data_IF_390741753503
#
_entry.id   IF_390741753503
#
_cell.length_a   1.000
_cell.length_b   1.000
_cell.length_c   1.000
_cell.angle_alpha   90.00
_cell.angle_beta   90.00
_cell.angle_gamma   90.00
#
_symmetry.space_group_name_H-M   'P 1'
#
loop_
_entity.id
_entity.type
_entity.pdbx_description
1 polymer ?
#
# COMPACT_ATOMS: atom_id res chain seq x y z
N UNK A 1 3.74 -11.99 21.63
CA UNK A 1 2.85 -11.31 21.31
C UNK A 1 3.19 -10.08 21.51
N UNK A 2 3.31 -8.91 20.50
CA UNK A 2 3.29 -7.85 20.51
C UNK A 2 2.48 -7.29 20.64
N UNK A 3 2.00 -6.26 22.01
CA UNK A 3 0.50 -5.68 22.26
C UNK A 3 1.05 -4.20 21.66
N UNK A 4 1.44 -3.84 20.76
CA UNK A 4 1.19 -2.56 20.20
C UNK A 4 -0.75 -1.89 21.01
N UNK A 5 -0.03 -1.46 22.18
CA UNK A 5 -1.09 -0.57 22.83
C UNK A 5 -0.90 0.91 22.47
N UNK A 6 -1.02 1.02 21.20
CA UNK A 6 -1.56 2.44 20.56
C UNK A 6 -2.82 3.04 21.42
N UNK A 7 -3.12 3.63 22.00
CA UNK A 7 -4.21 4.48 22.96
C UNK A 7 -5.20 4.74 21.43
N UNK A 8 -5.87 4.56 20.98
CA UNK A 8 -6.51 4.88 19.94
C UNK A 8 -7.21 6.22 20.47
N UNK A 9 -6.65 6.83 20.38
CA UNK A 9 -7.76 8.50 21.12
C UNK A 9 -8.81 8.33 19.69
N UNK A 10 -10.23 9.22 20.19
CA UNK A 10 -11.40 9.56 19.58
C UNK A 10 -10.92 11.11 19.47
N UNK A 11 -10.27 11.56 18.43
CA UNK A 11 -10.15 13.02 18.13
C UNK A 11 -11.41 12.81 17.28
N UNK A 12 -12.68 13.56 17.72
CA UNK A 12 -13.77 13.98 17.17
C UNK A 12 -13.47 15.82 16.61
N UNK A 13 -12.77 15.54 15.44
CA UNK A 13 -12.36 16.93 14.47
C UNK A 13 -14.06 17.32 14.37
N UNK A 14 -14.55 18.37 15.05
CA UNK A 14 -16.08 18.70 14.82
C UNK A 14 -16.16 19.37 13.35
N UNK A 15 -15.12 20.18 12.70
CA UNK A 15 -14.69 20.73 11.44
C UNK A 15 -15.40 19.31 10.36
N UNK A 16 -14.96 18.04 10.43
CA UNK A 16 -15.01 17.17 9.60
C UNK A 16 -16.07 16.47 9.71
N UNK A 17 -16.87 16.39 11.02
CA UNK A 17 -18.55 15.97 11.59
C UNK A 17 -19.38 16.98 10.69
N UNK A 18 -19.04 18.16 11.01
CA UNK A 18 -20.36 19.23 10.37
C UNK A 18 -19.93 19.02 8.06
N UNK A 19 -18.84 19.04 8.48
CA UNK A 19 -18.72 18.82 7.15
C UNK A 19 -19.93 17.34 6.04
N UNK A 20 -19.49 16.56 7.14
CA UNK A 20 -19.63 15.41 6.30
C UNK A 20 -21.35 15.07 6.96
N UNK A 21 -21.36 15.81 7.78
CA UNK A 21 -23.32 16.05 8.13
C UNK A 21 -23.61 16.72 7.33
N UNK A 22 -23.40 18.24 7.01
CA UNK A 22 -24.04 19.29 5.31
C UNK A 22 -24.25 18.34 4.02
N UNK A 23 -23.16 17.56 4.10
CA UNK A 23 -22.86 16.61 2.79
C UNK A 23 -23.86 15.82 3.04
N UNK A 24 -24.07 15.26 3.54
CA UNK A 24 -25.35 14.45 3.86
C UNK A 24 -26.59 14.59 3.44
N UNK A 25 -26.92 15.87 4.56
CA UNK A 25 -28.19 16.70 4.11
C UNK A 25 -28.19 17.13 2.67
N UNK A 26 -27.52 17.43 2.34
CA UNK A 26 -27.51 18.28 0.87
C UNK A 26 -28.03 17.11 -0.48
N UNK A 27 -26.99 16.09 0.01
CA UNK A 27 -27.43 14.53 -0.80
C UNK A 27 -29.12 13.83 -0.93
N UNK A 28 -29.04 14.15 0.62
CA UNK A 28 -30.66 13.92 1.12
C UNK A 28 -31.42 14.94 0.96
N UNK A 29 -31.73 16.19 0.51
CA UNK A 29 -32.75 17.02 0.50
C UNK A 29 -32.64 17.34 -1.02
N UNK A 30 -31.30 17.36 -1.78
CA UNK A 30 -31.05 17.52 -3.24
C UNK A 30 -31.91 16.31 -4.00
N UNK A 31 -31.56 14.98 -3.06
CA UNK A 31 -32.61 13.55 -3.75
C UNK A 31 -33.49 14.06 -3.75
N UNK A 32 -34.13 14.12 -2.63
CA UNK A 32 -36.22 14.59 -2.26
C UNK A 32 -36.56 15.60 -3.62
N UNK A 33 -35.96 16.50 -2.95
CA UNK A 33 -35.80 17.83 -3.97
C UNK A 33 -36.59 17.47 -5.60
N UNK A 34 -34.88 16.48 -5.98
CA UNK A 34 -35.51 16.21 -7.77
C UNK A 34 -36.75 15.21 -7.83
N UNK A 35 -36.80 14.38 -6.78
CA UNK A 35 -37.95 13.44 -7.24
C UNK A 35 -39.20 14.14 -7.02
N UNK A 36 -39.13 15.18 -6.07
CA UNK A 36 -40.52 15.92 -5.63
C UNK A 36 -41.04 16.62 -6.99
N UNK A 37 -40.02 17.47 -7.67
CA UNK A 37 -40.48 17.99 -8.05
C UNK A 37 -40.58 17.74 -9.58
N UNK A 38 -39.93 16.40 -10.18
CA UNK A 38 -40.80 14.91 -10.76
C UNK A 38 -42.12 15.47 -10.93
N UNK A 39 -42.85 14.67 -9.85
CA UNK A 39 -43.81 14.24 -9.21
C UNK A 39 -45.25 15.82 -9.42
N UNK A 40 -44.09 16.96 -9.08
CA UNK A 40 -45.35 18.05 -9.25
C UNK A 40 -45.17 19.09 -10.32
N UNK A 41 -44.68 18.29 -11.20
CA UNK A 41 -44.72 18.63 -12.51
C UNK A 41 -45.85 17.68 -13.77
N UNK A 42 -46.36 16.75 -12.91
CA UNK A 42 -47.53 16.09 -13.53
C UNK A 42 -48.72 16.59 -13.28
N UNK A 43 -49.69 17.05 -14.18
CA UNK A 43 -51.11 17.36 -14.25
C UNK A 43 -51.42 16.14 -13.22
N UNK A 44 -52.70 17.12 -12.16
CA UNK A 44 -53.42 15.77 -11.29
C UNK A 44 -53.91 14.96 -11.88
N UNK A 45 -54.75 15.15 -13.02
CA UNK A 45 -55.68 14.03 -13.81
C UNK A 45 -54.92 13.20 -13.85
N UNK A 46 -53.45 13.06 -14.47
CA UNK A 46 -52.59 11.98 -14.95
C UNK A 46 -52.32 11.51 -13.87
N UNK A 47 -52.15 11.81 -12.62
CA UNK A 47 -51.62 11.19 -11.13
C UNK A 47 -52.91 9.77 -10.90
N UNK A 48 -54.31 10.27 -11.39
CA UNK A 48 -55.43 9.65 -10.62
C UNK A 48 -55.45 8.71 -12.01
N UNK A 49 -55.11 8.38 -13.11
CA UNK A 49 -55.07 7.95 -13.77
C UNK A 49 -54.09 6.47 -13.84
N UNK A 50 -54.59 5.18 -14.39
CA UNK A 50 -53.65 4.21 -13.65
C UNK A 50 -52.74 4.39 -15.03
N UNK A 51 -51.39 4.36 -15.27
CA UNK A 51 -50.50 4.41 -16.21
C UNK A 51 -50.73 3.52 -17.18
N UNK A 52 -50.86 3.10 -18.15
CA UNK A 52 -51.12 2.19 -19.21
C UNK A 52 -49.74 1.57 -19.67
N UNK A 53 -49.99 0.53 -19.16
CA UNK A 53 -48.98 -0.73 -19.58
C UNK A 53 -47.88 -0.04 -20.76
N UNK A 54 -46.38 -0.12 -20.33
CA UNK A 54 -45.74 0.37 -21.36
C UNK A 54 -45.31 -0.15 -22.33
N UNK A 55 -45.40 -0.17 -23.40
CA UNK A 55 -45.78 -1.36 -24.49
C UNK A 55 -44.09 -1.96 -24.47
N UNK A 56 -44.18 -3.27 -24.99
CA UNK A 56 -43.00 -3.96 -25.02
C UNK A 56 -41.56 -3.76 -26.18
N UNK A 57 -41.19 -2.50 -25.92
CA UNK A 57 -39.60 -2.21 -26.51
C UNK A 57 -38.86 -3.83 -26.65
N UNK A 58 -38.11 -4.07 -28.02
CA UNK A 58 -37.43 -5.03 -28.58
C UNK A 58 -36.19 -5.24 -27.32
N UNK A 59 -35.67 -6.46 -26.74
CA UNK A 59 -34.96 -6.20 -26.00
C UNK A 59 -33.64 -6.49 -26.69
N UNK A 60 -32.60 -5.62 -26.09
CA UNK A 60 -31.07 -5.54 -27.02
C UNK A 60 -30.77 -7.00 -27.32
N UNK A 61 -31.25 -7.38 -26.29
CA UNK A 61 -30.88 -9.17 -26.22
C UNK A 61 -31.51 -9.93 -27.89
N UNK A 62 -32.67 -10.03 -28.20
CA UNK A 62 -33.45 -10.50 -29.21
C UNK A 62 -32.22 -9.95 -30.54
N UNK A 63 -31.76 -8.92 -30.60
CA UNK A 63 -30.86 -8.52 -31.27
C UNK A 63 -29.65 -9.43 -31.57
N UNK A 64 -29.06 -10.10 -31.03
CA UNK A 64 -28.08 -11.41 -30.70
C UNK A 64 -28.71 -12.36 -31.04
N UNK A 65 -29.17 -12.79 -32.59
CA UNK A 65 -30.24 -14.04 -32.69
C UNK A 65 -29.46 -15.54 -32.37
N UNK A 66 -28.39 -15.51 -32.35
CA UNK A 66 -27.78 -16.88 -31.69
C UNK A 66 -28.14 -17.18 -30.76
N UNK A 67 -27.49 -16.52 -29.59
CA UNK A 67 -27.94 -16.41 -28.40
C UNK A 67 -29.19 -16.69 -27.86
N UNK A 68 -30.68 -16.19 -28.77
CA UNK A 68 -32.03 -15.92 -28.57
C UNK A 68 -32.38 -17.45 -28.98
N UNK A 69 -31.53 -17.58 -30.02
CA UNK A 69 -32.57 -19.56 -30.35
C UNK A 69 -32.34 -20.14 -29.30
N UNK A 70 -31.16 -20.53 -28.85
CA UNK A 70 -30.79 -21.13 -27.51
C UNK A 70 -30.91 -21.35 -26.38
N UNK A 71 -31.82 -20.31 -25.76
CA UNK A 71 -33.01 -19.65 -24.71
C UNK A 71 -34.34 -20.66 -24.70
N UNK A 72 -34.58 -21.28 -23.67
CA UNK A 72 -35.62 -21.78 -23.25
C UNK A 72 -36.78 -20.82 -22.95
N UNK A 73 -38.04 -20.93 -23.59
CA UNK A 73 -39.11 -20.55 -23.60
C UNK A 73 -39.46 -19.25 -21.73
N UNK A 74 -38.85 -20.14 -20.87
CA UNK A 74 -38.94 -19.52 -19.30
C UNK A 74 -38.00 -18.26 -19.18
N UNK A 75 -36.62 -18.83 -19.89
CA UNK A 75 -35.50 -18.05 -19.58
C UNK A 75 -36.13 -16.41 -20.69
N UNK A 76 -36.83 -16.85 -21.67
CA UNK A 76 -37.16 -15.81 -22.30
C UNK A 76 -37.48 -15.07 -21.95
N UNK A 77 -38.61 -15.05 -21.40
CA UNK A 77 -39.21 -14.42 -20.90
C UNK A 77 -39.25 -14.15 -19.35
N UNK A 78 -38.82 -14.76 -18.84
CA UNK A 78 -37.70 -14.09 -17.21
C UNK A 78 -36.81 -12.97 -17.86
N UNK A 79 -35.83 -13.40 -18.75
CA UNK A 79 -35.37 -12.02 -19.28
C UNK A 79 -35.62 -10.70 -20.03
N UNK A 80 -37.07 -10.62 -20.64
CA UNK A 80 -37.84 -10.04 -21.06
C UNK A 80 -38.77 -9.00 -19.90
N UNK A 81 -38.72 -9.64 -18.86
CA UNK A 81 -39.30 -9.23 -17.39
C UNK A 81 -37.82 -8.20 -16.77
N UNK A 82 -37.14 -8.98 -16.51
CA UNK A 82 -35.92 -8.27 -16.09
C UNK A 82 -36.09 -6.99 -16.76
N UNK A 83 -35.27 -6.89 -18.03
CA UNK A 83 -34.78 -6.10 -19.06
C UNK A 83 -36.33 -4.84 -19.22
N UNK A 84 -37.52 -5.50 -18.89
CA UNK A 84 -38.56 -4.24 -18.51
C UNK A 84 -38.46 -3.03 -17.47
N UNK A 85 -38.17 -3.87 -16.57
CA UNK A 85 -37.99 -3.28 -15.43
C UNK A 85 -36.18 -2.72 -15.18
N UNK A 86 -35.35 -2.19 -16.09
CA UNK A 86 -33.99 -1.81 -16.23
C UNK A 86 -33.59 -1.05 -14.97
N UNK A 87 -34.59 -0.38 -13.99
CA UNK A 87 -34.31 0.56 -13.32
C UNK A 87 -34.27 -0.22 -12.08
N UNK A 88 -35.05 -1.25 -11.78
CA UNK A 88 -34.99 -1.87 -10.56
C UNK A 88 -33.92 -3.01 -10.46
N UNK A 89 -33.65 -3.17 -11.97
CA UNK A 89 -32.61 -4.63 -11.67
C UNK A 89 -31.02 -3.69 -11.63
N UNK A 90 -31.03 -2.53 -12.42
CA UNK A 90 -29.57 -2.19 -11.90
C UNK A 90 -29.59 -1.73 -10.36
N UNK A 91 -30.60 -0.76 -9.70
CA UNK A 91 -30.73 -1.09 -8.11
C UNK A 91 -30.50 -1.97 -7.39
N UNK A 92 -31.06 -3.37 -8.11
CA UNK A 92 -30.69 -4.56 -7.30
C UNK A 92 -29.13 -4.66 -7.37
N UNK A 93 -28.58 -4.62 -8.69
CA UNK A 93 -27.12 -4.98 -8.97
C UNK A 93 -26.42 -3.85 -8.23
N UNK A 94 -26.64 -2.68 -8.11
CA UNK A 94 -25.17 -1.55 -7.88
C UNK A 94 -25.65 -2.31 -6.34
N UNK A 95 -26.55 -2.59 -5.49
CA UNK A 95 -27.20 -2.50 -4.02
C UNK A 95 -26.32 -3.94 -4.00
N UNK A 96 -26.68 -5.04 -4.10
CA UNK A 96 -25.93 -6.01 -3.41
C UNK A 96 -24.45 -6.33 -4.18
N UNK A 97 -23.86 -6.07 -5.59
CA UNK A 97 -22.53 -5.84 -6.11
C UNK A 97 -21.97 -4.61 -4.73
N UNK A 98 -22.84 -3.65 -4.56
CA UNK A 98 -21.66 -2.48 -4.01
C UNK A 98 -21.58 -3.63 -2.48
N UNK A 99 -22.32 -3.59 -1.80
CA UNK A 99 -22.13 -4.52 -0.41
C UNK A 99 -21.28 -5.61 -0.23
N UNK A 100 -21.06 -6.82 -1.76
CA UNK A 100 -20.37 -7.50 -1.98
C UNK A 100 -18.63 -6.99 -1.94
N UNK A 101 -18.52 -5.64 -2.78
CA UNK A 101 -17.28 -5.37 -3.34
C UNK A 101 -16.75 -4.44 -2.27
N UNK A 102 -17.57 -3.78 -1.04
CA UNK A 102 -16.85 -3.20 -0.03
C UNK A 102 -16.77 -4.51 1.32
N UNK A 103 -17.37 -5.70 1.43
CA UNK A 103 -16.82 -6.72 1.95
C UNK A 103 -15.39 -7.61 1.00
N UNK A 104 -15.50 -7.71 -0.13
CA UNK A 104 -14.52 -8.06 -0.57
C UNK A 104 -12.83 -7.30 -0.46
N UNK A 105 -13.78 -6.24 -0.56
CA UNK A 105 -12.37 -5.23 -0.51
C UNK A 105 -11.88 -5.07 1.10
N UNK A 106 -13.08 -5.01 2.17
CA UNK A 106 -12.14 -5.28 3.66
C UNK A 106 -11.19 -6.45 3.99
N UNK A 107 -12.04 -7.85 2.90
CA UNK A 107 -11.30 -8.98 3.87
C UNK A 107 -9.85 -9.36 3.07
N UNK A 108 -9.73 -8.26 1.63
CA UNK A 108 -8.69 -8.34 0.55
C UNK A 108 -7.73 -7.45 1.39
N UNK A 109 -8.32 -6.18 2.13
CA UNK A 109 -6.95 -5.32 2.56
C UNK A 109 -6.53 -6.29 3.69
N UNK A 110 -7.22 -6.88 4.78
CA UNK A 110 -6.96 -7.44 6.24
C UNK A 110 -5.77 -8.48 5.68
N UNK A 111 -6.06 -9.35 4.70
CA UNK A 111 -5.31 -10.14 3.65
C UNK A 111 -4.06 -9.86 3.60
N UNK A 112 -4.26 -9.18 2.85
CA UNK A 112 -2.91 -8.40 2.62
C UNK A 112 -1.67 -7.86 3.21
N UNK A 113 -2.60 -7.00 4.31
CA UNK A 113 -1.77 -6.62 5.66
C UNK A 113 -0.85 -7.91 6.35
N UNK A 114 -1.98 -8.96 6.84
CA UNK A 114 -1.21 -10.36 7.43
C UNK A 114 -0.21 -10.55 6.39
N UNK A 115 -0.28 -11.07 5.44
CA UNK A 115 0.56 -11.88 4.39
C UNK A 115 1.80 -10.90 4.59
N UNK A 116 1.82 -9.41 4.14
CA UNK A 116 3.18 -8.10 4.37
C UNK A 116 3.95 -8.51 5.82
N UNK A 117 2.94 -8.28 6.83
CA UNK A 117 3.45 -8.63 8.11
C UNK A 117 4.58 -10.28 8.32
N UNK A 118 3.70 -11.23 7.41
CA UNK A 118 4.27 -12.56 7.51
C UNK A 118 5.39 -12.68 6.55
N UNK A 119 5.64 -11.76 5.37
CA UNK A 119 6.33 -11.83 4.76
C UNK A 119 7.64 -11.17 5.35
N UNK A 120 7.11 -9.75 5.73
CA UNK A 120 7.97 -9.22 6.13
C UNK A 120 9.01 -9.67 7.73
N UNK A 121 8.43 -10.22 8.35
CA UNK A 121 9.47 -10.94 9.54
C UNK A 121 9.11 -12.48 9.84
N UNK A 122 8.94 -13.19 8.85
CA UNK A 122 9.08 -14.30 8.49
C UNK A 122 10.25 -14.97 7.23
N UNK A 123 10.35 -13.91 6.47
CA UNK A 123 11.02 -14.08 5.14
C UNK A 123 12.72 -13.23 5.21
N UNK A 124 12.14 -11.98 5.51
CA UNK A 124 13.05 -10.70 5.10
C UNK A 124 13.92 -10.44 6.29
N UNK A 125 12.92 -10.07 7.25
CA UNK A 125 13.88 -9.74 8.72
C UNK A 125 14.25 -11.14 9.68
N UNK A 126 14.70 -12.06 9.66
CA UNK A 126 15.72 -12.99 10.58
C UNK A 126 16.19 -12.43 11.81
N UNK A 127 16.36 -11.39 12.05
CA UNK A 127 16.81 -11.59 13.40
C UNK A 127 15.93 -11.23 14.41
N UNK A 128 15.94 -11.82 15.68
CA UNK A 128 14.87 -11.87 16.80
C UNK A 128 15.14 -10.59 17.49
N UNK A 129 16.31 -9.72 17.21
CA UNK A 129 15.98 -8.62 18.24
C UNK A 129 17.23 -7.95 17.82
N UNK A 130 17.33 -6.49 17.64
CA UNK A 130 17.68 -5.30 17.33
C UNK A 130 18.23 -4.78 19.13
N UNK A 131 19.29 -4.32 18.67
CA UNK A 131 19.55 -3.26 20.34
C UNK A 131 20.46 -2.05 19.84
N UNK A 132 19.58 -1.01 19.65
CA UNK A 132 20.13 0.07 19.29
C UNK A 132 20.54 1.16 20.90
N UNK A 133 22.21 1.61 20.96
CA UNK A 133 23.02 1.94 21.77
C UNK A 133 23.20 3.59 21.87
N UNK A 134 23.29 4.11 22.63
CA UNK A 134 23.15 5.74 22.15
C UNK A 134 24.64 6.31 22.35
N UNK A 135 25.30 5.57 22.44
CA UNK A 135 26.98 5.96 22.11
C UNK A 135 27.56 4.94 21.38
N UNK A 136 28.48 5.20 20.58
CA UNK A 136 29.53 4.40 19.27
C UNK A 136 30.13 3.66 20.21
N UNK A 137 30.17 1.99 20.08
CA UNK A 137 30.81 0.96 20.00
C UNK A 137 32.37 0.89 20.04
N UNK A 138 33.39 1.35 20.89
CA UNK A 138 34.93 0.70 20.65
C UNK A 138 34.29 -0.70 20.27
N UNK A 139 35.80 -1.04 19.49
CA UNK A 139 35.76 -2.22 19.21
C UNK A 139 36.12 -3.68 20.55
N UNK A 140 37.15 -2.93 21.52
CA UNK A 140 37.04 -4.28 22.28
C UNK A 140 35.25 -4.17 23.52
N UNK A 141 34.38 -3.17 23.61
CA UNK A 141 33.17 -3.30 24.05
C UNK A 141 32.58 -3.93 22.88
N UNK A 142 32.54 -4.23 21.40
CA UNK A 142 31.92 -5.28 20.62
C UNK A 142 32.20 -6.17 21.09
N UNK A 143 33.73 -6.66 21.71
CA UNK A 143 34.13 -7.63 21.58
C UNK A 143 33.47 -8.58 22.85
N UNK A 144 33.06 -7.39 24.36
CA UNK A 144 33.19 -7.72 25.28
C UNK A 144 31.27 -8.16 25.36
N UNK A 145 30.61 -7.40 24.38
CA UNK A 145 29.06 -7.61 24.43
C UNK A 145 29.07 -8.60 23.52
N UNK A 146 30.09 -9.43 22.40
CA UNK A 146 29.73 -10.64 21.75
C UNK A 146 30.19 -12.13 22.84
N UNK A 147 31.10 -11.85 23.63
CA UNK A 147 31.41 -12.78 24.49
C UNK A 147 30.19 -12.98 25.60
N UNK A 148 29.43 -12.18 26.29
CA UNK A 148 28.53 -11.78 26.93
C UNK A 148 26.84 -12.81 26.33
N UNK A 149 27.20 -12.40 24.82
CA UNK A 149 25.99 -13.00 24.34
C UNK A 149 25.96 -14.39 23.42
N UNK A 150 26.95 -14.98 24.80
CA UNK A 150 27.32 -16.71 24.20
C UNK A 150 25.96 -17.78 23.77
N UNK A 151 24.52 -17.21 24.20
CA UNK A 151 23.76 -18.10 24.16
C UNK A 151 22.71 -17.66 22.83
N UNK A 152 23.27 -16.55 22.12
CA UNK A 152 22.72 -15.83 20.91
C UNK A 152 23.65 -16.75 19.52
N UNK A 153 23.04 -16.90 18.80
CA UNK A 153 23.20 -17.55 17.71
C UNK A 153 24.24 -16.73 16.56
N UNK A 154 24.39 -15.77 16.51
CA UNK A 154 24.98 -14.74 15.72
C UNK A 154 24.40 -13.01 16.20
N UNK A 155 25.69 -12.00 16.15
CA UNK A 155 25.63 -11.27 16.27
C UNK A 155 26.17 -10.56 15.31
N UNK A 156 25.65 -9.10 14.56
CA UNK A 156 26.16 -8.02 13.42
C UNK A 156 25.73 -7.25 13.84
N UNK A 157 27.56 -6.36 14.25
CA UNK A 157 26.93 -4.67 14.71
C UNK A 157 26.56 -3.85 12.85
N UNK A 158 26.02 -3.08 13.32
CA UNK A 158 25.94 -2.12 12.41
C UNK A 158 25.60 -0.43 12.63
N UNK A 159 25.87 0.31 11.48
CA UNK A 159 25.99 1.74 11.96
C UNK A 159 23.88 1.82 11.27
N UNK A 160 23.18 2.70 12.04
CA UNK A 160 21.92 2.66 11.70
C UNK A 160 22.30 4.16 11.72
N UNK A 161 21.26 5.00 10.69
CA UNK A 161 21.52 6.41 10.57
C UNK A 161 20.03 6.53 9.55
N UNK A 162 20.10 8.12 9.24
CA UNK A 162 19.15 8.62 8.42
C UNK A 162 19.61 9.55 7.69
N UNK A 163 19.05 9.07 6.67
CA UNK A 163 20.03 10.30 5.05
C UNK A 163 18.41 10.25 4.08
N UNK A 164 19.01 11.61 3.63
CA UNK A 164 18.18 11.64 2.30
C UNK A 164 18.92 11.12 1.09
N UNK A 165 18.08 10.38 0.46
CA UNK A 165 18.40 9.85 -1.15
C UNK A 165 17.91 10.97 -2.57
N UNK A 166 18.40 11.63 -2.94
CA UNK A 166 18.49 12.22 -4.00
C UNK A 166 18.74 11.33 -5.74
N UNK A 167 17.78 11.45 -6.36
CA UNK A 167 17.79 11.05 -7.74
C UNK A 167 16.48 11.69 -8.75
N UNK A 168 16.82 11.82 -9.93
CA UNK A 168 15.68 11.91 -11.03
C UNK A 168 15.18 13.47 -10.21
N UNK A 169 15.20 14.51 -9.57
CA UNK A 169 14.76 15.70 -9.21
C UNK A 169 13.52 15.01 -7.72
N UNK A 170 13.63 13.88 -7.69
CA UNK A 170 12.77 13.80 -6.34
C UNK A 170 14.26 13.71 -4.60
N UNK A 171 13.67 13.63 -3.95
CA UNK A 171 14.32 13.32 -2.81
C UNK A 171 13.30 12.61 -1.55
N UNK A 172 13.81 11.91 -0.66
CA UNK A 172 13.17 10.75 0.05
C UNK A 172 14.41 10.52 1.40
N UNK A 173 13.48 10.82 3.05
CA UNK A 173 14.60 10.70 3.61
C UNK A 173 14.18 8.79 4.00
N UNK A 174 15.32 8.30 4.50
CA UNK A 174 15.31 6.71 4.36
C UNK A 174 16.53 6.27 5.65
N UNK A 175 15.87 5.39 5.73
CA UNK A 175 17.27 4.22 7.20
C UNK A 175 18.02 3.90 6.21
N UNK A 176 19.68 4.74 7.04
CA UNK A 176 20.68 4.17 6.22
C UNK A 176 21.38 2.68 6.85
N UNK A 177 21.59 1.91 6.22
CA UNK A 177 22.36 0.49 7.05
C UNK A 177 23.64 0.19 6.46
N UNK A 178 24.79 0.67 7.52
CA UNK A 178 26.24 0.42 7.31
C UNK A 178 26.79 -1.05 8.51
N UNK A 179 26.12 -2.32 7.80
CA UNK A 179 26.71 -3.04 8.40
C UNK A 179 28.54 -3.29 8.31
N UNK A 180 28.92 -3.76 9.43
CA UNK A 180 30.53 -3.97 9.98
C UNK A 180 30.84 -5.69 9.20
N UNK A 181 29.78 -6.07 8.91
CA UNK A 181 30.23 -7.71 8.72
C UNK A 181 29.03 -8.11 7.59
N UNK A 182 28.78 -9.19 6.76
CA UNK A 182 27.59 -9.59 6.29
C UNK A 182 25.69 -9.62 6.54
N UNK A 183 25.16 -9.21 6.50
CA UNK A 183 23.70 -9.77 6.77
C UNK A 183 23.28 -10.88 6.26
N UNK A 184 24.10 -11.29 6.26
CA UNK A 184 23.56 -13.17 6.25
C UNK A 184 23.05 -13.42 7.16
N UNK A 185 22.15 -14.07 6.98
CA UNK A 185 21.28 -14.60 8.04
C UNK A 185 20.68 -13.70 9.00
N UNK A 186 20.67 -12.18 8.91
CA UNK A 186 19.41 -11.37 10.06
C UNK A 186 18.84 -10.61 8.48
N UNK A 187 19.29 -10.41 7.46
CA UNK A 187 17.93 -10.01 6.81
C UNK A 187 18.48 -11.17 5.21
N UNK A 188 17.19 -11.53 4.78
CA UNK A 188 17.23 -12.18 3.61
C UNK A 188 17.40 -11.01 2.09
N UNK A 189 18.28 -10.56 2.10
CA UNK A 189 18.25 -9.33 0.50
C UNK A 189 17.73 -10.12 -0.81
N UNK A 190 16.60 -10.06 -1.39
CA UNK A 190 16.02 -10.62 -2.21
C UNK A 190 15.43 -9.88 -3.37
N UNK A 191 15.05 -10.11 -4.36
CA UNK A 191 13.85 -9.74 -5.38
C UNK A 191 13.60 -10.82 -6.25
N UNK A 192 12.18 -10.90 -5.89
CA UNK A 192 11.85 -12.04 -6.81
C UNK A 192 11.79 -13.29 -6.58
N UNK A 193 12.88 -13.61 -5.57
CA UNK A 193 13.40 -14.54 -5.01
C UNK A 193 15.02 -15.09 -5.01
N UNK A 194 15.29 -14.12 -5.95
CA UNK A 194 16.91 -14.12 -6.57
C UNK A 194 17.40 -13.17 -5.59
N UNK A 195 18.67 -13.90 -4.59
CA UNK A 195 19.13 -13.76 -3.81
C UNK A 195 20.37 -12.43 -4.01
N UNK A 196 20.58 -11.14 -3.27
CA UNK A 196 21.10 -10.12 -4.01
C UNK A 196 22.69 -10.45 -3.17
N UNK A 197 24.04 -10.40 -3.27
CA UNK A 197 24.83 -10.03 -3.19
C UNK A 197 24.98 -8.55 -2.01
N UNK A 198 26.09 -8.24 -1.10
CA UNK A 198 26.09 -7.01 -0.55
C UNK A 198 26.74 -5.50 -1.63
N UNK A 199 26.75 -4.88 -1.17
CA UNK A 199 26.88 -3.74 -1.87
C UNK A 199 28.58 -3.78 -1.84
N UNK A 200 29.11 -3.51 -2.77
CA UNK A 200 30.70 -3.14 -3.35
C UNK A 200 30.99 -1.47 -2.53
N UNK A 201 32.53 -0.77 -2.99
CA UNK A 201 32.88 0.01 -2.34
C UNK A 201 32.23 1.10 -3.80
N UNK A 202 31.79 1.92 -2.75
CA UNK A 202 30.60 3.29 -4.06
C UNK A 202 29.05 2.56 -4.60
N UNK A 203 28.87 1.63 -3.99
CA UNK A 203 27.68 1.01 -4.17
C UNK A 203 26.49 1.18 -3.43
N UNK A 204 25.16 0.80 -3.58
CA UNK A 204 24.16 0.75 -2.72
C UNK A 204 22.92 -0.32 -3.14
N UNK A 205 22.31 -0.77 -2.03
CA UNK A 205 21.54 -1.67 -2.75
C UNK A 205 20.28 -0.58 -1.75
N UNK A 206 18.75 -0.37 -2.31
CA UNK A 206 17.59 0.48 -2.16
C UNK A 206 16.77 -0.64 -2.24
N UNK A 207 15.81 -0.55 -0.96
CA UNK A 207 14.42 -1.66 -1.72
C UNK A 207 13.73 -0.88 -2.49
N UNK A 208 12.99 -1.81 -2.49
CA UNK A 208 11.65 -1.46 -4.35
C UNK A 208 11.23 -0.06 -4.26
N UNK A 209 10.27 -0.06 -2.81
CA UNK A 209 9.23 1.20 -2.84
C UNK A 209 10.13 2.37 -2.74
N UNK A 210 11.11 2.72 -2.53
CA UNK A 210 12.21 3.75 -2.74
C UNK A 210 12.46 3.31 -4.09
N UNK A 211 13.12 2.81 -4.72
CA UNK A 211 13.37 3.03 -5.89
C UNK A 211 12.57 3.16 -7.09
N UNK A 212 10.86 2.71 -7.01
CA UNK A 212 10.11 3.01 -7.70
C UNK A 212 9.81 4.37 -7.32
N UNK A 213 9.56 4.86 -6.13
CA UNK A 213 9.19 6.08 -5.64
C UNK A 213 10.20 7.76 -6.00
N UNK A 214 11.62 7.28 -6.72
CA UNK A 214 12.33 7.55 -7.34
C UNK A 214 12.92 7.82 -8.52
N UNK A 215 11.99 6.25 -8.90
CA UNK A 215 12.44 6.40 -10.65
C UNK A 215 13.43 5.69 -11.24
N UNK A 216 14.55 5.09 -10.01
CA UNK A 216 15.83 4.91 -10.17
C UNK A 216 15.72 3.17 -10.39
N UNK A 217 16.79 2.72 -11.05
CA UNK A 217 16.95 1.58 -11.69
C UNK A 217 18.31 0.62 -11.17
N UNK A 218 18.82 -0.53 -11.16
CA UNK A 218 19.98 -0.41 -11.08
C UNK A 218 21.13 -0.52 -12.32
N UNK A 219 22.31 0.17 -11.83
CA UNK A 219 23.00 1.11 -12.59
C UNK A 219 23.07 2.22 -12.61
N UNK A 220 21.44 2.78 -12.20
CA UNK A 220 21.90 4.37 -11.45
C UNK A 220 23.04 5.18 -10.52
N UNK A 221 22.75 6.47 -10.86
CA UNK A 221 24.01 7.20 -9.89
C UNK A 221 22.89 7.81 -8.98
N UNK A 222 22.74 7.70 -7.63
CA UNK A 222 21.99 8.41 -6.63
C UNK A 222 22.62 9.12 -5.29
N UNK A 223 22.03 10.20 -4.99
CA UNK A 223 23.20 11.13 -3.97
C UNK A 223 22.53 10.79 -2.63
N UNK A 224 23.59 10.22 -1.65
CA UNK A 224 22.96 10.38 -0.31
C UNK A 224 23.16 11.33 0.11
N UNK A 225 22.66 12.10 0.76
CA UNK A 225 23.15 13.01 2.07
C UNK A 225 22.58 13.46 3.22
N UNK A 226 23.60 13.53 4.00
CA UNK A 226 23.28 13.27 5.28
C UNK A 226 22.70 14.54 5.88
N UNK A 227 22.17 14.36 7.55
CA UNK A 227 21.87 15.51 8.39
C UNK A 227 22.96 17.28 8.51
N UNK A 228 23.71 16.11 7.94
CA UNK A 228 25.07 17.74 7.77
C UNK A 228 25.18 17.87 6.79
N UNK A 229 24.31 17.92 6.07
CA UNK A 229 24.93 18.41 4.54
C UNK A 229 26.07 17.51 3.67
N UNK A 230 26.55 16.48 3.98
CA UNK A 230 27.65 15.97 3.81
C UNK A 230 26.45 15.21 2.58
N UNK A 231 27.61 14.98 1.24
CA UNK A 231 27.03 13.80 -0.12
C UNK A 231 28.04 13.25 -0.30
N UNK A 232 27.56 12.22 -0.73
CA UNK A 232 28.13 10.55 -0.94
C UNK A 232 27.08 10.13 -2.17
N UNK A 233 28.26 10.49 -3.22
CA UNK A 233 27.56 9.52 -4.46
C UNK A 233 27.82 8.30 -4.67
N UNK A 234 26.66 7.26 -5.19
CA UNK A 234 26.88 5.63 -5.34
C UNK A 234 26.06 5.56 -5.90
N UNK A 235 26.51 4.09 -6.65
CA UNK A 235 25.55 3.49 -7.87
C UNK A 235 24.85 2.71 -7.33
N UNK A 236 23.41 2.51 -7.52
CA UNK A 236 22.62 1.17 -7.42
C UNK A 236 23.11 -0.20 -7.86
N UNK A 237 23.64 -0.88 -6.84
CA UNK A 237 24.07 -2.13 -7.42
C UNK A 237 23.18 -3.60 -7.28
N UNK A 238 21.96 -3.09 -6.57
CA UNK A 238 20.63 -4.03 -6.83
C UNK A 238 19.22 -3.04 -6.00
N UNK A 239 18.75 -3.91 -6.08
CA UNK A 239 17.09 -3.33 -5.60
C UNK A 239 16.26 -4.37 -5.22
N UNK A 240 16.29 -4.74 -3.64
CA UNK A 240 15.71 -5.47 -2.89
C UNK A 240 13.97 -5.62 -2.50
N UNK A 241 13.38 -6.39 -2.00
CA UNK A 241 12.04 -6.29 -1.74
C UNK A 241 11.78 -6.58 -0.33
N UNK A 242 11.21 -5.16 0.44
CA UNK A 242 11.30 -4.75 1.52
C UNK A 242 9.50 -4.11 1.51
N UNK A 243 9.18 -4.24 2.59
CA UNK A 243 7.81 -3.66 2.97
C UNK A 243 7.50 -2.79 3.91
N UNK A 244 8.60 -2.87 4.86
CA UNK A 244 8.52 -1.87 6.29
C UNK A 244 9.63 -1.29 6.06
N UNK A 245 8.99 0.11 5.95
CA UNK A 245 10.37 1.10 6.04
C UNK A 245 10.78 1.65 5.11
N UNK A 246 11.45 2.46 4.46
CA UNK A 246 12.80 2.29 3.52
C UNK A 246 14.11 2.52 3.62
N UNK A 247 14.88 1.69 3.17
CA UNK A 247 16.08 0.82 3.75
C UNK A 247 17.61 1.98 2.28
N UNK A 248 18.03 2.20 3.03
CA UNK A 248 19.92 2.08 2.27
C UNK A 248 20.82 1.31 2.58
N UNK A 249 21.54 0.54 1.84
CA UNK A 249 22.60 -0.08 2.54
C UNK A 249 23.75 -0.17 1.53
N UNK A 250 24.73 0.41 2.51
CA UNK A 250 26.19 0.63 2.00
C UNK A 250 27.20 0.01 2.77
N UNK A 251 28.30 -0.13 2.18
CA UNK A 251 29.21 -0.82 2.41
C UNK A 251 30.29 -0.09 4.08
N UNK A 252 30.51 -0.82 4.84
CA UNK A 252 31.04 -0.06 5.81
C UNK A 252 32.95 1.18 4.97
N UNK A 253 33.52 0.30 3.80
CA UNK A 253 33.99 0.98 3.31
C UNK A 253 33.58 2.08 2.76
N UNK A 254 32.54 2.38 2.10
CA UNK A 254 31.69 2.91 1.61
C UNK A 254 31.54 4.24 2.15
N UNK A 255 31.06 3.90 3.15
CA UNK A 255 30.64 5.19 4.29
C UNK A 255 32.19 5.69 4.97
N UNK A 256 33.21 5.05 5.33
CA UNK A 256 34.64 5.50 5.72
C UNK A 256 34.80 6.39 4.47
N UNK A 257 34.98 6.09 3.28
CA UNK A 257 35.32 6.97 2.24
C UNK A 257 34.84 8.56 2.32
N UNK A 258 33.30 9.09 2.70
CA UNK A 258 32.97 9.94 2.52
C UNK A 258 33.03 10.86 4.21
N UNK A 259 33.85 10.24 5.14
CA UNK A 259 34.11 10.84 6.27
C UNK A 259 33.33 11.54 7.16
N UNK A 260 31.92 11.62 6.74
CA UNK A 260 30.91 12.35 7.05
C UNK A 260 29.44 11.91 7.35
N UNK A 261 28.76 10.44 6.21
CA UNK A 261 27.56 10.32 6.22
C UNK A 261 27.59 9.45 7.81
N UNK A 262 28.47 8.81 8.06
CA UNK A 262 28.67 7.96 9.19
C UNK A 262 29.37 8.38 10.85
N UNK A 263 29.08 9.55 10.92
CA UNK A 263 29.22 10.00 12.55
C UNK A 263 28.31 10.48 12.95
N UNK A 264 27.10 9.45 13.58
CA UNK A 264 26.74 9.32 14.93
C UNK A 264 25.21 8.10 14.97
#
# INVERSE_FOLDING_TARGET
MYGFGIPIEFVLDGKLAAISVATYLLCALGATYLVCRGFLREVPAELIRPKAPKEGKRVLLERITFLWKRLGFLTKVSLRNVLRYKQRFFMMVLGIGGCTALLLTGFGIKDSIANVVDYQFEEITLYDAAVSFTEEMDAQTQQAFSRQAADVSAVVFLHDGSVTVEAGGGAKTVNLLVPQSSLEGMMDLHRGGEKLSMPGTGETLLNDALAEALGVSVGDTVTLRDSDMNTLTVTVSGIFDNYVSNYAIVSADTAGISGAACRR
#
